data_IF_666456897015
#
_entry.id   IF_666456897015
#
_cell.length_a   1.000
_cell.length_b   1.000
_cell.length_c   1.000
_cell.angle_alpha   90.00
_cell.angle_beta   90.00
_cell.angle_gamma   90.00
#
_symmetry.space_group_name_H-M   'P 1'
#
loop_
_entity.id
_entity.type
_entity.pdbx_description
1 polymer ?
#
# COMPACT_ATOMS: atom_id res chain seq x y z
N UNK A 1 -20.84 -21.17 -18.71
CA UNK A 1 -20.38 -20.58 -19.73
C UNK A 1 -19.52 -19.22 -18.54
N UNK A 2 -18.68 -18.47 -18.71
CA UNK A 2 -17.94 -17.21 -17.92
C UNK A 2 -19.25 -16.35 -18.49
N UNK A 3 -20.04 -15.31 -17.46
CA UNK A 3 -20.73 -14.90 -17.98
C UNK A 3 -20.07 -13.00 -18.28
N UNK A 4 -20.38 -12.55 -19.59
CA UNK A 4 -19.88 -11.42 -19.73
C UNK A 4 -20.74 -10.08 -19.01
N UNK A 5 -19.87 -9.73 -18.62
CA UNK A 5 -20.33 -8.27 -17.50
C UNK A 5 -19.57 -7.03 -18.36
N UNK A 6 -20.29 -6.09 -18.90
CA UNK A 6 -19.84 -5.07 -19.62
C UNK A 6 -19.07 -3.87 -18.61
N UNK A 7 -20.52 -3.50 -17.30
CA UNK A 7 -19.87 -2.39 -16.36
C UNK A 7 -19.69 -2.62 -15.10
N UNK A 8 -18.24 -2.31 -14.93
CA UNK A 8 -18.23 -3.56 -13.08
C UNK A 8 -18.14 -2.24 -12.45
N UNK A 9 -18.56 -2.40 -11.47
CA UNK A 9 -17.74 -0.88 -9.91
C UNK A 9 -17.49 -2.04 -8.87
N UNK A 10 -15.89 -1.59 -9.02
CA UNK A 10 -15.04 -2.06 -7.65
C UNK A 10 -15.39 -1.14 -6.59
N UNK A 11 -15.51 -1.53 -4.89
CA UNK A 11 -15.83 -0.65 -4.21
C UNK A 11 -14.69 -1.54 -3.34
N UNK A 12 -13.37 -0.16 -2.98
CA UNK A 12 -12.54 -0.72 -2.13
C UNK A 12 -12.11 1.01 -1.86
N UNK A 13 -12.36 1.91 -0.82
CA UNK A 13 -12.77 3.32 -0.30
C UNK A 13 -11.54 3.39 0.66
N UNK A 14 -10.93 2.63 1.50
CA UNK A 14 -10.00 2.46 2.28
C UNK A 14 -9.65 1.26 3.09
N UNK A 15 -8.47 1.73 3.84
CA UNK A 15 -7.30 2.15 3.80
C UNK A 15 -6.15 1.99 2.48
N UNK A 16 -5.21 3.36 2.85
CA UNK A 16 -4.01 2.81 1.53
C UNK A 16 -3.39 1.02 1.19
N UNK A 17 -3.35 0.51 2.74
CA UNK A 17 -3.03 -0.48 2.49
C UNK A 17 -3.55 -1.29 1.96
N UNK A 18 -5.39 -1.67 2.61
CA UNK A 18 -6.06 -2.43 2.05
C UNK A 18 -6.67 -2.07 0.51
N UNK A 19 -6.08 -0.74 -0.22
CA UNK A 19 -6.20 -0.62 -1.27
C UNK A 19 -5.09 -0.96 -2.13
N UNK A 20 -3.89 -1.11 -1.79
CA UNK A 20 -3.28 -2.02 -2.44
C UNK A 20 -3.34 -3.87 -2.36
N UNK A 21 -3.67 -4.30 -1.20
CA UNK A 21 -4.12 -5.44 -1.18
C UNK A 21 -5.38 -5.89 -2.36
N UNK A 22 -6.00 -4.86 -2.73
CA UNK A 22 -7.24 -5.57 -3.67
C UNK A 22 -6.54 -4.91 -5.25
N UNK A 23 -5.40 -4.57 -5.58
CA UNK A 23 -4.38 -4.15 -6.77
C UNK A 23 -4.75 -5.44 -7.59
N UNK A 24 -3.80 -6.71 -6.80
CA UNK A 24 -4.24 -7.87 -7.65
C UNK A 24 -5.23 -8.66 -7.88
N UNK A 25 -6.46 -8.41 -7.41
CA UNK A 25 -7.96 -8.34 -8.36
C UNK A 25 -8.40 -7.64 -8.95
N UNK A 26 -8.23 -6.24 -9.37
CA UNK A 26 -7.93 -5.21 -10.09
C UNK A 26 -7.18 -6.46 -11.39
N UNK A 27 -6.06 -6.36 -11.45
CA UNK A 27 -5.13 -7.32 -12.56
C UNK A 27 -5.64 -8.00 -13.15
N UNK A 28 -6.28 -9.03 -12.37
CA UNK A 28 -6.96 -10.33 -12.89
C UNK A 28 -8.26 -10.61 -13.16
N UNK A 29 -8.72 -9.63 -12.61
CA UNK A 29 -9.85 -8.98 -13.29
C UNK A 29 -9.88 -8.49 -14.89
N UNK A 30 -9.27 -7.48 -14.68
CA UNK A 30 -8.63 -6.67 -16.25
C UNK A 30 -7.95 -7.84 -17.17
N UNK A 31 -7.27 -8.84 -16.81
CA UNK A 31 -7.15 -10.18 -17.91
C UNK A 31 -8.09 -10.84 -18.20
N UNK A 32 -9.54 -10.51 -17.47
CA UNK A 32 -10.44 -11.79 -17.59
C UNK A 32 -11.49 -11.38 -18.20
N UNK A 33 -11.62 -9.86 -17.97
CA UNK A 33 -13.09 -9.04 -18.76
C UNK A 33 -12.37 -7.59 -19.61
N UNK A 34 -11.09 -8.14 -20.81
CA UNK A 34 -10.44 -6.75 -21.38
C UNK A 34 -11.23 -5.72 -21.76
N UNK A 35 -12.91 -5.68 -22.05
CA UNK A 35 -13.38 -5.02 -22.79
C UNK A 35 -14.35 -4.67 -21.90
N UNK A 36 -14.43 -4.89 -20.72
CA UNK A 36 -15.52 -4.37 -19.50
C UNK A 36 -15.00 -2.46 -19.27
N UNK A 37 -16.22 -2.32 -19.06
CA UNK A 37 -15.83 -0.29 -18.14
C UNK A 37 -15.99 -0.98 -16.37
N UNK A 38 -14.90 -0.21 -16.32
CA UNK A 38 -14.21 -1.14 -14.90
C UNK A 38 -13.98 0.44 -14.02
N UNK A 39 -15.32 0.65 -13.44
CA UNK A 39 -15.03 1.94 -12.17
C UNK A 39 -14.76 1.36 -10.76
N UNK A 40 -13.94 2.53 -10.28
CA UNK A 40 -13.17 2.22 -8.71
C UNK A 40 -13.80 3.35 -8.02
N UNK A 41 -14.80 2.71 -7.05
CA UNK A 41 -15.03 3.80 -6.03
C UNK A 41 -13.96 3.65 -5.15
N UNK A 42 -13.36 5.06 -4.69
CA UNK A 42 -12.11 5.09 -3.20
C UNK A 42 -12.65 6.66 -2.83
N UNK A 43 -12.29 6.81 -1.57
CA UNK A 43 -12.26 7.96 -0.93
C UNK A 43 -11.19 9.38 -1.96
N UNK A 44 -11.16 10.12 -1.88
CA UNK A 44 -10.43 10.97 -2.56
C UNK A 44 -8.84 11.25 -2.31
N UNK A 45 -8.72 10.90 -0.81
CA UNK A 45 -7.56 11.08 -0.30
C UNK A 45 -6.50 9.67 -1.12
N UNK A 46 -6.71 8.78 -1.50
CA UNK A 46 -6.19 7.33 -1.80
C UNK A 46 -6.66 7.17 -3.16
N UNK A 47 -7.12 7.88 -3.72
CA UNK A 47 -7.47 8.01 -5.86
C UNK A 47 -6.11 7.83 -6.01
N UNK A 48 -5.06 8.65 -5.70
CA UNK A 48 -3.89 9.06 -6.40
C UNK A 48 -3.02 7.97 -6.83
N UNK A 49 -3.30 6.80 -5.86
CA UNK A 49 -2.22 5.43 -6.01
C UNK A 49 -2.75 4.61 -6.76
N UNK A 50 -4.06 4.66 -7.53
CA UNK A 50 -5.18 3.88 -8.45
C UNK A 50 -4.20 4.34 -9.93
N UNK A 51 -4.85 3.43 -10.49
CA UNK A 51 -3.85 3.36 -12.34
C UNK A 51 -5.20 3.77 -12.82
N UNK A 52 -4.61 4.50 -14.27
CA UNK A 52 -5.31 4.66 -15.07
C UNK A 52 -5.84 3.67 -15.93
N UNK A 53 -5.88 4.31 -16.94
CA UNK A 53 -6.14 3.10 -17.83
C UNK A 53 -4.89 2.36 -18.62
N UNK A 54 -5.16 1.05 -18.94
CA UNK A 54 -6.24 0.23 -19.20
C UNK A 54 -6.83 -0.54 -18.08
N UNK A 55 -6.38 -0.43 -17.24
CA UNK A 55 -6.55 -0.92 -15.78
C UNK A 55 -8.45 0.06 -15.47
N UNK A 56 -8.25 0.99 -15.21
CA UNK A 56 -9.12 1.38 -14.27
C UNK A 56 -10.10 2.54 -15.35
N UNK A 57 -10.77 2.51 -16.03
CA UNK A 57 -11.92 3.51 -17.00
C UNK A 57 -12.09 4.80 -16.34
N UNK A 58 -12.87 4.84 -14.59
CA UNK A 58 -13.34 5.64 -14.22
C UNK A 58 -13.05 5.70 -12.64
N UNK A 59 -12.34 6.97 -11.82
CA UNK A 59 -12.27 6.55 -11.05
C UNK A 59 -13.68 7.73 -10.09
N UNK A 60 -14.27 6.46 -9.23
CA UNK A 60 -15.49 7.41 -8.62
C UNK A 60 -14.83 7.79 -7.28
N UNK A 61 -15.53 8.77 -7.06
CA UNK A 61 -14.90 9.31 -5.54
C UNK A 61 -16.01 9.72 -4.38
N UNK A 62 -15.94 8.99 -3.55
CA UNK A 62 -16.68 9.01 -2.52
C UNK A 62 -16.26 9.26 -1.05
N UNK A 63 -17.38 10.37 -0.46
CA UNK A 63 -16.91 11.42 0.70
C UNK A 63 -17.44 10.30 1.89
N UNK A 64 -16.68 9.84 2.52
CA UNK A 64 -16.92 8.81 3.15
C UNK A 64 -17.53 9.92 4.67
N UNK A 65 -17.32 11.42 4.90
CA UNK A 65 -17.71 11.73 5.75
C UNK A 65 -19.68 12.24 5.28
N UNK A 66 -19.56 12.34 4.15
CA UNK A 66 -21.22 12.56 3.61
C UNK A 66 -22.23 11.70 3.40
N UNK A 67 -21.52 10.21 4.08
CA UNK A 67 -22.13 9.11 3.86
C UNK A 67 -24.07 9.15 4.63
N UNK A 68 -23.47 9.86 5.97
CA UNK A 68 -24.85 10.26 6.80
C UNK A 68 -25.82 11.15 5.99
N UNK A 69 -25.25 11.87 4.86
CA UNK A 69 -26.35 13.39 4.46
C UNK A 69 -27.25 12.46 3.58
N UNK A 70 -28.63 13.03 3.53
CA UNK A 70 -29.66 12.22 2.65
C UNK A 70 -29.32 12.96 1.12
N UNK A 71 -28.91 14.25 1.26
CA UNK A 71 -28.74 14.80 0.05
C UNK A 71 -27.95 14.08 -1.29
N UNK A 72 -26.76 13.65 -0.11
CA UNK A 72 -25.47 13.20 -0.90
C UNK A 72 -26.14 11.57 -1.17
N UNK A 73 -26.69 11.02 -0.39
CA UNK A 73 -27.07 10.14 -0.77
C UNK A 73 -27.65 9.48 -2.06
N UNK A 74 -28.86 10.69 -2.43
CA UNK A 74 -29.55 10.95 -3.44
C UNK A 74 -29.06 11.27 -5.12
N UNK A 75 -27.12 11.88 -4.71
CA UNK A 75 -26.44 12.75 -5.96
C UNK A 75 -25.82 11.20 -5.90
N UNK A 76 -25.13 10.79 -5.11
CA UNK A 76 -24.20 8.98 -5.68
C UNK A 76 -25.33 7.96 -5.88
N UNK A 77 -27.14 7.76 -5.43
CA UNK A 77 -27.34 6.96 -6.10
C UNK A 77 -27.73 7.37 -7.28
N UNK A 78 -27.92 8.46 -7.79
CA UNK A 78 -28.15 9.12 -8.80
C UNK A 78 -27.10 8.90 -9.84
N UNK A 79 -26.08 9.12 -9.89
CA UNK A 79 -24.70 9.50 -10.54
C UNK A 79 -24.55 7.49 -10.69
N UNK A 80 -24.54 6.33 -9.72
CA UNK A 80 -24.03 5.24 -10.00
C UNK A 80 -25.29 4.48 -10.74
N UNK A 81 -26.46 4.82 -10.91
CA UNK A 81 -27.29 4.44 -11.12
C UNK A 81 -27.54 4.70 -13.09
N UNK A 82 -27.12 5.47 -12.95
CA UNK A 82 -27.11 6.22 -14.72
C UNK A 82 -25.75 5.58 -15.63
N UNK A 83 -24.65 4.52 -14.46
CA UNK A 83 -23.52 3.95 -15.16
C UNK A 83 -24.11 2.82 -15.53
N UNK A 84 -25.54 2.20 -15.02
CA UNK A 84 -25.93 0.63 -15.62
C UNK A 84 -24.78 -0.19 -15.07
N UNK A 85 -24.70 -0.27 -14.21
CA UNK A 85 -23.31 -1.48 -13.60
C UNK A 85 -23.94 -2.93 -14.08
N UNK A 86 -23.69 -4.02 -14.15
CA UNK A 86 -23.78 -5.34 -14.71
C UNK A 86 -23.07 -6.23 -13.36
N UNK A 87 -22.18 -5.33 -12.55
CA UNK A 87 -21.52 -6.46 -11.49
C UNK A 87 -21.04 -5.20 -10.83
N UNK A 88 -21.10 -5.68 -9.46
CA UNK A 88 -20.85 -4.66 -8.51
C UNK A 88 -19.86 -6.08 -7.11
N UNK A 89 -18.38 -5.19 -7.08
CA UNK A 89 -17.49 -6.36 -6.69
C UNK A 89 -17.48 -5.52 -5.10
N UNK A 90 -18.02 -5.41 -3.73
CA UNK A 90 -17.32 -5.11 -2.98
C UNK A 90 -16.47 -5.62 -1.65
N UNK A 91 -15.17 -5.02 -2.43
CA UNK A 91 -14.05 -5.69 -1.73
C UNK A 91 -13.96 -4.75 -0.28
N UNK A 92 -14.62 -3.75 -0.04
CA UNK A 92 -14.69 -3.83 1.59
C UNK A 92 -15.04 -3.86 2.70
N UNK A 93 -16.20 -4.42 2.06
CA UNK A 93 -17.09 -5.03 2.85
C UNK A 93 -17.52 -4.49 4.37
N UNK A 94 -17.99 -2.89 4.32
CA UNK A 94 -18.01 -2.67 5.68
C UNK A 94 -20.33 -2.02 5.79
N UNK A 95 -20.66 -1.44 6.22
CA UNK A 95 -21.60 -0.89 6.14
C UNK A 95 -21.98 -0.05 5.26
N UNK A 96 -20.62 1.07 5.05
CA UNK A 96 -20.29 2.42 4.35
C UNK A 96 -20.30 1.86 2.51
N UNK A 97 -19.59 0.71 2.84
CA UNK A 97 -19.00 0.00 1.28
C UNK A 97 -20.77 -0.33 0.58
N UNK A 98 -21.75 -1.04 1.87
CA UNK A 98 -22.63 -1.70 1.24
C UNK A 98 -24.24 -0.70 1.18
N UNK A 99 -23.44 0.87 1.84
CA UNK A 99 -24.64 1.63 1.23
C UNK A 99 -24.25 1.70 -0.18
N UNK A 100 -23.07 2.03 -0.72
CA UNK A 100 -22.68 2.28 -1.87
C UNK A 100 -22.89 1.54 -3.17
N UNK A 101 -22.69 0.45 -2.42
CA UNK A 101 -23.10 -1.09 -3.69
C UNK A 101 -24.83 -0.95 -3.62
N UNK A 102 -25.42 -0.47 -2.80
CA UNK A 102 -27.24 -0.53 -3.04
C UNK A 102 -27.21 0.59 -3.53
N UNK A 103 -26.89 1.57 -3.52
CA UNK A 103 -27.48 2.69 -4.16
C UNK A 103 -27.07 2.70 -5.24
N UNK A 104 -25.78 1.84 -5.94
CA UNK A 104 -25.54 1.71 -7.45
C UNK A 104 -26.92 1.06 -8.38
N UNK A 105 -27.86 0.01 -7.85
CA UNK A 105 -29.03 -0.45 -8.16
C UNK A 105 -28.60 -1.77 -9.17
N UNK A 106 -27.35 -2.30 -8.94
CA UNK A 106 -27.01 -3.18 -9.57
C UNK A 106 -27.94 -4.42 -8.70
N UNK A 107 -28.13 -5.57 -9.75
CA UNK A 107 -29.07 -6.45 -9.18
C UNK A 107 -27.79 -7.42 -9.11
N UNK A 108 -26.79 -7.40 -9.40
CA UNK A 108 -25.76 -8.68 -8.94
C UNK A 108 -24.53 -8.09 -8.36
N UNK A 109 -24.81 -8.14 -6.96
CA UNK A 109 -23.79 -7.42 -6.08
C UNK A 109 -22.77 -8.81 -5.19
N UNK A 110 -21.48 -8.81 -5.00
CA UNK A 110 -20.62 -9.69 -4.60
C UNK A 110 -19.74 -8.93 -3.97
N UNK A 111 -19.07 -9.66 -2.82
CA UNK A 111 -17.75 -8.86 -1.82
C UNK A 111 -16.93 -10.45 -1.82
N UNK A 112 -15.84 -9.72 -0.96
CA UNK A 112 -15.32 -10.94 0.00
C UNK A 112 -16.11 -11.66 1.29
N UNK A 113 -15.90 -12.79 2.26
CA UNK A 113 -16.35 -13.36 2.90
C UNK A 113 -16.49 -13.02 4.48
N UNK A 114 -15.79 -11.48 4.88
CA UNK A 114 -15.53 -10.98 5.68
C UNK A 114 -16.44 -10.32 6.07
N UNK A 115 -17.52 -9.85 5.65
CA UNK A 115 -18.89 -9.15 5.53
C UNK A 115 -18.85 -8.56 7.51
N UNK A 116 -18.58 -7.03 7.50
CA UNK A 116 -18.98 -6.63 8.58
C UNK A 116 -20.05 -5.70 8.74
N UNK A 117 -20.57 -4.93 9.81
CA UNK A 117 -21.55 -4.01 10.29
C UNK A 117 -22.58 -4.42 9.12
N UNK A 118 -23.17 -5.79 8.61
CA UNK A 118 -24.32 -5.97 8.10
C UNK A 118 -24.42 -5.74 6.12
N UNK A 119 -23.07 -5.13 6.04
CA UNK A 119 -22.57 -5.16 4.19
C UNK A 119 -23.31 -6.60 3.97
N UNK A 120 -22.97 -7.47 4.19
CA UNK A 120 -23.49 -9.18 3.30
C UNK A 120 -25.21 -9.00 3.26
N UNK A 121 -25.81 -7.73 3.94
CA UNK A 121 -27.41 -7.64 3.51
C UNK A 121 -27.39 -6.98 1.87
N UNK A 122 -26.62 -5.92 1.84
CA UNK A 122 -25.97 -5.62 0.33
C UNK A 122 -25.05 -6.06 -0.80
N UNK A 123 -24.11 -6.81 -0.49
CA UNK A 123 -23.65 -7.74 -1.48
C UNK A 123 -23.67 -8.83 -0.66
N UNK A 124 -23.76 -9.57 -1.57
CA UNK A 124 -23.54 -11.44 -1.39
C UNK A 124 -22.44 -11.75 -1.23
N UNK A 125 -22.00 -12.24 -0.10
CA UNK A 125 -20.66 -13.14 0.45
C UNK A 125 -20.17 -14.00 -0.45
N UNK A 126 -18.68 -13.97 -0.92
CA UNK A 126 -17.98 -15.06 -1.59
C UNK A 126 -17.39 -15.58 -0.69
N UNK A 127 -17.46 -17.40 -0.46
CA UNK A 127 -16.60 -18.02 0.34
C UNK A 127 -15.50 -18.39 -0.64
N UNK A 128 -14.41 -18.77 -0.12
CA UNK A 128 -13.05 -19.56 -1.30
C UNK A 128 -12.16 -20.23 -0.12
N UNK A 129 -11.26 -20.90 -0.68
CA UNK A 129 -10.55 -21.93 0.02
C UNK A 129 -9.44 -20.85 1.06
N UNK A 130 -9.43 -19.55 0.45
CA UNK A 130 -8.28 -18.93 1.68
C UNK A 130 -9.12 -18.18 2.57
N UNK A 131 -10.22 -19.11 3.35
CA UNK A 131 -11.01 -18.15 4.35
C UNK A 131 -10.40 -17.58 5.51
N UNK A 132 -9.13 -18.21 5.87
CA UNK A 132 -7.99 -17.68 7.29
C UNK A 132 -6.73 -17.56 6.60
N UNK A 133 -6.70 -17.38 5.96
CA UNK A 133 -5.51 -17.02 4.74
C UNK A 133 -5.15 -15.40 4.56
N UNK A 134 -4.35 -14.52 3.49
CA UNK A 134 -3.61 -13.93 3.48
C UNK A 134 -4.80 -12.80 2.85
N UNK A 135 -4.97 -11.71 3.30
CA UNK A 135 -6.23 -10.68 2.55
C UNK A 135 -6.40 -11.00 1.16
N UNK A 136 -4.98 -10.57 0.46
CA UNK A 136 -5.31 -10.45 -1.17
C UNK A 136 -5.79 -11.77 -1.45
N UNK A 137 -5.31 -12.96 -0.91
CA UNK A 137 -6.30 -14.58 -1.07
C UNK A 137 -7.40 -14.33 -1.16
N UNK A 138 -7.76 -14.32 -0.10
CA UNK A 138 -8.90 -13.82 0.15
C UNK A 138 -9.67 -13.02 -0.66
N UNK A 139 -9.19 -11.71 -1.23
CA UNK A 139 -10.05 -10.64 -2.39
C UNK A 139 -9.85 -11.88 -3.82
N UNK A 140 -8.64 -12.46 -3.44
CA UNK A 140 -9.10 -13.31 -5.25
C UNK A 140 -9.54 -14.23 -5.07
N UNK A 141 -10.37 -15.01 -4.07
CA UNK A 141 -11.21 -16.02 -3.86
C UNK A 141 -12.40 -15.40 -4.71
N UNK A 142 -12.85 -14.21 -4.03
CA UNK A 142 -13.83 -13.26 -5.35
C UNK A 142 -13.63 -13.48 -6.98
N UNK A 143 -12.21 -13.42 -7.07
CA UNK A 143 -11.77 -12.97 -8.87
C UNK A 143 -12.42 -15.27 -9.17
N UNK A 144 -11.46 -15.85 -8.61
CA UNK A 144 -11.81 -17.16 -8.80
C UNK A 144 -13.14 -17.82 -9.09
N UNK A 145 -13.68 -17.09 -8.23
CA UNK A 145 -15.37 -17.29 -8.31
C UNK A 145 -16.04 -16.93 -9.47
N UNK A 146 -15.60 -15.43 -9.66
CA UNK A 146 -16.13 -15.03 -11.64
C UNK A 146 -15.22 -15.59 -12.44
N UNK A 147 -14.28 -16.70 -12.46
CA UNK A 147 -13.93 -17.16 -13.34
C UNK A 147 -12.40 -16.71 -13.69
N UNK A 148 -11.76 -15.80 -13.01
CA UNK A 148 -10.57 -15.57 -13.61
C UNK A 148 -9.02 -15.97 -13.14
N UNK A 149 -8.29 -15.90 -13.65
CA UNK A 149 -7.28 -16.99 -13.96
C UNK A 149 -6.43 -16.29 -12.96
N UNK A 150 -6.19 -16.64 -11.18
CA UNK A 150 -4.81 -15.86 -10.59
C UNK A 150 -3.79 -16.53 -10.18
N UNK A 151 -3.19 -17.32 -11.41
CA UNK A 151 -2.00 -18.20 -11.27
C UNK A 151 -1.08 -16.65 -11.08
N UNK A 152 -1.16 -16.00 -12.22
CA UNK A 152 -0.36 -14.69 -12.11
C UNK A 152 -0.96 -13.12 -11.87
N UNK A 153 -0.16 -12.86 -10.78
CA UNK A 153 -0.91 -11.57 -10.03
C UNK A 153 0.28 -10.36 -9.92
N UNK A 154 -0.24 -8.79 -10.16
CA UNK A 154 0.83 -8.04 -9.76
C UNK A 154 0.31 -6.95 -9.15
N UNK A 155 0.75 -5.77 -9.01
CA UNK A 155 0.12 -4.82 -8.61
C UNK A 155 0.01 -3.76 -9.71
N UNK A 156 -0.89 -3.18 -10.37
CA UNK A 156 -1.15 -2.39 -11.20
C UNK A 156 -1.44 -0.68 -10.66
N UNK A 157 -0.13 -0.15 -9.66
CA UNK A 157 0.18 0.99 -9.40
C UNK A 157 -0.12 2.35 -10.75
N UNK A 158 -0.43 3.39 -10.70
CA UNK A 158 -0.02 4.15 -11.87
C UNK A 158 1.06 4.20 -12.59
N UNK A 159 1.41 5.06 -13.47
CA UNK A 159 2.64 5.20 -13.74
C UNK A 159 2.88 6.46 -13.42
N UNK A 160 4.27 6.56 -12.69
CA UNK A 160 4.86 7.52 -11.77
C UNK A 160 6.47 7.64 -12.15
N UNK A 161 6.07 7.84 -13.93
CA UNK A 161 7.77 7.78 -14.25
C UNK A 161 7.82 9.61 -14.29
N UNK A 162 6.81 10.59 -14.42
CA UNK A 162 7.18 12.19 -13.84
C UNK A 162 7.82 11.72 -12.42
N UNK A 163 6.94 11.21 -11.36
CA UNK A 163 7.40 11.32 -10.00
C UNK A 163 8.51 10.87 -10.04
N UNK A 164 9.21 9.66 -10.41
CA UNK A 164 10.69 9.26 -10.70
C UNK A 164 11.66 10.29 -10.74
N UNK A 165 11.34 11.41 -11.75
CA UNK A 165 12.14 12.13 -12.00
C UNK A 165 12.19 13.20 -10.98
N UNK A 166 10.61 13.66 -10.40
CA UNK A 166 10.57 14.69 -9.22
C UNK A 166 11.03 14.27 -7.63
N UNK A 167 11.18 12.99 -7.54
CA UNK A 167 12.06 12.50 -6.24
C UNK A 167 13.33 12.31 -6.70
N UNK A 168 14.09 12.20 -7.95
CA UNK A 168 15.43 11.99 -8.15
C UNK A 168 16.03 13.90 -7.95
N UNK A 169 14.61 14.80 -8.20
CA UNK A 169 15.64 16.00 -8.43
C UNK A 169 15.30 16.29 -6.49
N UNK A 170 14.39 16.18 -5.94
CA UNK A 170 13.95 15.96 -4.53
C UNK A 170 15.06 15.70 -3.38
N UNK A 171 15.73 14.19 -3.58
CA UNK A 171 16.47 14.06 -3.52
C UNK A 171 18.15 14.37 -3.32
N UNK A 172 18.64 14.94 -5.06
CA UNK A 172 19.66 15.40 -5.22
C UNK A 172 19.38 17.04 -4.14
N UNK A 173 18.63 17.63 -4.72
CA UNK A 173 18.49 18.51 -3.38
C UNK A 173 18.20 18.94 -2.09
N UNK A 174 18.00 17.31 -1.43
CA UNK A 174 18.61 17.46 -0.16
C UNK A 174 20.01 16.94 -0.01
N UNK A 175 20.52 16.58 -0.82
CA UNK A 175 21.91 16.08 -0.75
C UNK A 175 22.17 14.67 -0.70
N UNK A 176 21.34 13.80 -1.50
CA UNK A 176 21.28 12.45 -1.16
C UNK A 176 21.36 12.00 -2.74
N UNK A 177 23.12 11.57 -2.91
CA UNK A 177 23.73 11.19 -3.84
C UNK A 177 24.00 9.76 -4.46
N UNK A 178 23.35 8.99 -3.95
CA UNK A 178 23.69 7.15 -3.46
C UNK A 178 22.58 6.44 -2.85
N UNK A 179 22.69 5.35 -2.91
CA UNK A 179 21.53 4.49 -2.29
C UNK A 179 21.08 4.60 -0.79
N UNK A 180 19.84 4.72 -0.64
CA UNK A 180 19.41 5.00 0.49
C UNK A 180 18.35 3.99 1.05
N UNK A 181 18.20 4.04 2.54
CA UNK A 181 17.28 3.37 3.58
C UNK A 181 15.71 4.56 3.54
N UNK A 182 14.29 3.98 3.31
CA UNK A 182 13.41 4.65 3.80
C UNK A 182 12.74 4.14 4.71
N UNK A 183 12.70 5.24 6.09
CA UNK A 183 12.06 4.94 7.20
C UNK A 183 10.89 5.16 7.68
N UNK A 184 9.80 4.52 7.71
CA UNK A 184 8.61 4.55 7.85
C UNK A 184 8.15 4.63 9.36
N UNK A 185 8.27 5.74 10.35
CA UNK A 185 8.29 5.27 12.15
C UNK A 185 6.56 5.43 12.26
N UNK A 186 5.55 5.74 11.58
CA UNK A 186 4.57 6.54 11.75
C UNK A 186 3.67 4.82 11.49
N UNK A 187 2.71 5.01 11.84
CA UNK A 187 1.41 3.80 12.14
C UNK A 187 0.69 4.46 13.02
N UNK A 188 -0.95 3.60 12.46
CA UNK A 188 -2.16 4.44 12.96
C UNK A 188 -2.70 3.13 14.21
N UNK A 189 -2.06 2.37 14.39
CA UNK A 189 -1.83 2.01 15.88
C UNK A 189 -0.69 2.17 16.84
N UNK A 190 -1.26 3.17 18.14
CA UNK A 190 0.05 3.13 19.09
C UNK A 190 0.39 1.50 19.20
N UNK A 191 0.05 0.58 19.59
CA UNK A 191 0.57 -0.43 19.58
C UNK A 191 1.31 -1.30 18.83
N UNK A 192 1.33 -0.55 17.74
CA UNK A 192 2.10 -1.02 16.52
C UNK A 192 3.32 -0.27 16.31
N UNK A 193 3.49 0.72 17.25
CA UNK A 193 4.60 1.97 17.38
C UNK A 193 6.37 1.45 17.56
N UNK A 194 7.02 1.33 16.85
CA UNK A 194 8.49 1.01 17.35
C UNK A 194 9.04 1.87 18.10
N UNK A 195 9.90 2.28 19.26
CA UNK A 195 10.21 3.32 20.13
C UNK A 195 10.81 3.79 19.25
N UNK A 196 9.98 6.00 19.30
CA UNK A 196 11.16 6.77 18.71
C UNK A 196 12.68 6.90 18.97
N UNK A 197 13.12 6.54 19.85
CA UNK A 197 14.71 6.43 20.27
C UNK A 197 15.29 5.12 19.46
N UNK A 198 14.68 4.05 19.38
CA UNK A 198 15.00 3.06 18.65
C UNK A 198 15.60 3.09 16.37
N UNK A 199 14.21 4.16 16.70
CA UNK A 199 14.18 4.91 14.75
C UNK A 199 15.66 5.91 15.04
N UNK A 200 15.67 6.52 15.82
CA UNK A 200 16.73 7.58 16.00
C UNK A 200 18.30 6.16 16.11
N UNK A 201 18.73 5.42 16.80
CA UNK A 201 19.64 4.97 17.17
C UNK A 201 19.87 4.51 15.98
N UNK A 202 18.80 3.63 15.29
CA UNK A 202 19.31 3.03 13.84
C UNK A 202 19.36 3.66 12.31
N UNK A 203 18.80 5.19 12.59
CA UNK A 203 19.72 6.21 11.78
C UNK A 203 20.61 6.30 11.84
N UNK A 204 21.29 6.95 13.19
CA UNK A 204 22.21 6.89 13.51
C UNK A 204 23.39 5.98 13.05
N UNK A 205 23.03 5.10 13.27
CA UNK A 205 24.03 3.66 13.22
C UNK A 205 24.49 3.44 11.81
N UNK A 206 23.17 3.66 10.69
CA UNK A 206 22.89 3.53 9.50
C UNK A 206 23.80 4.70 8.64
N UNK A 207 23.86 6.38 9.58
CA UNK A 207 24.78 7.26 8.83
C UNK A 207 26.17 7.40 9.31
N UNK A 208 26.56 6.49 10.23
CA UNK A 208 27.45 6.53 11.06
C UNK A 208 28.99 5.79 9.75
N UNK A 209 27.87 5.09 9.35
CA UNK A 209 28.25 3.81 7.89
C UNK A 209 28.26 4.84 6.42
N UNK A 210 27.89 5.77 6.09
CA UNK A 210 27.78 6.50 5.34
C UNK A 210 26.26 6.31 4.68
N UNK A 211 25.57 5.32 4.98
CA UNK A 211 23.96 5.07 4.63
C UNK A 211 23.01 6.05 4.47
N UNK A 212 22.88 6.73 3.52
CA UNK A 212 21.47 7.65 3.28
C UNK A 212 20.12 6.96 4.16
N UNK A 213 19.60 8.14 5.01
CA UNK A 213 17.97 7.56 5.60
C UNK A 213 16.90 8.70 5.39
N UNK A 214 15.97 8.23 4.45
CA UNK A 214 15.22 9.16 4.23
C UNK A 214 13.82 8.57 5.21
N UNK A 215 13.39 9.68 5.94
CA UNK A 215 12.34 9.82 7.06
C UNK A 215 11.07 10.02 6.23
N UNK A 216 10.50 8.85 6.23
CA UNK A 216 8.81 9.85 5.33
C UNK A 216 7.64 9.32 6.10
N UNK A 217 6.78 10.15 5.90
CA UNK A 217 5.26 10.10 6.91
C UNK A 217 4.80 11.20 6.38
N UNK A 218 3.32 11.54 6.61
CA UNK A 218 2.56 12.60 7.01
C UNK A 218 2.90 13.70 7.21
N UNK A 219 2.20 14.92 6.58
CA UNK A 219 2.69 16.38 7.11
C UNK A 219 2.20 16.14 9.19
N UNK A 220 1.33 15.37 9.19
CA UNK A 220 1.07 15.72 10.74
C UNK A 220 2.10 14.80 12.06
N UNK A 221 2.93 14.02 11.25
CA UNK A 221 4.28 13.49 12.16
C UNK A 221 5.38 13.70 11.83
N UNK A 222 5.59 15.17 11.28
CA UNK A 222 6.31 16.19 10.67
C UNK A 222 7.42 16.09 12.14
N UNK A 223 6.75 16.59 13.26
CA UNK A 223 7.85 16.56 14.29
C UNK A 223 8.31 15.08 14.65
N UNK A 224 7.55 14.20 14.70
CA UNK A 224 8.41 12.81 14.76
C UNK A 224 9.59 12.60 14.17
N UNK A 225 9.45 12.94 12.59
CA UNK A 225 10.68 12.98 11.60
C UNK A 225 12.12 13.54 12.45
N UNK A 226 11.34 14.98 12.65
CA UNK A 226 12.42 16.24 13.29
C UNK A 226 13.27 15.25 15.10
N UNK A 227 12.23 14.95 15.57
CA UNK A 227 13.13 14.04 16.67
C UNK A 227 13.87 13.54 16.19
N UNK A 228 13.89 12.10 14.99
CA UNK A 228 14.38 11.42 14.64
C UNK A 228 16.21 11.81 13.93
N UNK A 229 15.67 12.87 13.62
CA UNK A 229 16.72 13.15 12.31
C UNK A 229 17.98 14.46 13.97
N UNK A 230 17.40 14.74 14.94
CA UNK A 230 17.82 15.56 15.95
C UNK A 230 18.87 14.18 16.84
N UNK A 231 17.98 12.73 16.77
CA UNK A 231 18.37 11.83 17.31
C UNK A 231 20.11 11.43 16.85
N UNK A 232 19.73 11.69 14.91
CA UNK A 232 20.99 11.62 14.08
C UNK A 232 21.29 12.49 13.68
N UNK A 233 22.06 13.51 14.09
CA UNK A 233 22.38 14.95 13.62
C UNK A 233 23.47 14.71 12.11
N UNK A 234 23.48 13.73 11.39
CA UNK A 234 23.76 13.68 10.20
C UNK A 234 23.83 14.15 9.04
N UNK A 235 24.11 14.39 7.84
CA UNK A 235 24.00 15.16 6.37
C UNK A 235 23.21 13.71 5.67
N UNK A 236 23.69 12.47 5.96
CA UNK A 236 22.92 11.56 5.73
C UNK A 236 21.46 11.24 6.06
N UNK A 237 21.18 11.84 7.18
CA UNK A 237 19.52 11.59 7.76
C UNK A 237 18.82 12.61 7.14
N UNK A 238 17.94 12.77 6.46
CA UNK A 238 16.88 13.61 5.82
C UNK A 238 15.32 13.45 6.13
N UNK A 239 14.83 14.45 6.40
CA UNK A 239 13.39 14.46 6.57
C UNK A 239 12.27 15.03 5.98
N UNK A 240 11.86 13.66 5.11
CA UNK A 240 10.39 14.27 4.11
C UNK A 240 9.02 14.04 4.20
N UNK A 241 8.95 13.84 5.31
CA UNK A 241 7.61 13.90 6.15
C UNK A 241 6.82 15.26 5.55
N UNK A 242 5.96 14.84 5.20
CA UNK A 242 4.74 15.44 4.23
C UNK A 242 5.01 16.08 3.19
N UNK A 243 6.31 15.73 2.44
CA UNK A 243 7.05 16.39 1.23
C UNK A 243 6.41 15.25 -0.05
N UNK A 244 6.24 14.46 0.42
CA UNK A 244 5.70 13.42 -1.22
C UNK A 244 4.10 13.16 -0.96
N UNK A 245 3.50 12.83 -2.00
CA UNK A 245 2.26 12.57 -2.13
C UNK A 245 2.77 11.16 -2.45
N UNK A 246 1.34 10.44 -2.13
CA UNK A 246 1.15 8.94 -3.12
C UNK A 246 2.20 8.35 -3.92
N UNK A 247 1.93 9.04 -5.59
CA UNK A 247 2.81 8.30 -6.03
C UNK A 247 4.28 8.58 -6.28
N UNK A 248 4.77 10.16 -5.47
CA UNK A 248 6.38 10.39 -5.55
C UNK A 248 6.42 9.45 -3.94
N UNK A 249 5.45 8.93 -2.94
CA UNK A 249 6.09 7.84 -2.09
C UNK A 249 6.56 6.45 -2.93
N UNK A 250 5.48 6.20 -4.04
CA UNK A 250 5.86 4.84 -5.09
C UNK A 250 6.94 5.18 -5.36
N UNK A 251 7.14 6.82 -6.40
CA UNK A 251 8.71 6.59 -6.69
C UNK A 251 9.83 6.52 -5.65
N UNK A 252 9.77 7.39 -5.09
CA UNK A 252 10.97 7.49 -4.01
C UNK A 252 10.61 5.94 -3.39
N UNK A 253 9.98 4.62 -2.88
CA UNK A 253 9.94 3.09 -2.36
C UNK A 253 10.97 2.33 -3.67
N UNK A 254 10.22 2.50 -4.91
CA UNK A 254 10.80 2.04 -6.18
C UNK A 254 12.48 2.36 -6.20
N UNK A 255 12.74 3.43 -6.12
CA UNK A 255 14.22 4.11 -5.92
C UNK A 255 15.27 3.98 -4.56
N UNK A 256 14.42 3.25 -3.58
CA UNK A 256 15.35 2.83 -2.55
C UNK A 256 15.77 1.38 -2.31
N UNK A 257 16.99 1.55 -2.08
CA UNK A 257 17.69 0.35 -1.76
C UNK A 257 17.18 -0.84 -0.60
N UNK A 258 16.56 0.09 0.31
CA UNK A 258 15.51 -0.65 1.37
C UNK A 258 14.29 0.28 1.85
N UNK A 259 13.56 -0.29 2.15
CA UNK A 259 12.10 0.11 3.43
C UNK A 259 12.32 -0.44 4.57
N UNK A 260 11.86 -0.08 5.41
CA UNK A 260 11.87 -0.37 7.38
C UNK A 260 10.52 0.44 7.39
N UNK A 261 10.03 -0.89 8.05
CA UNK A 261 8.35 0.36 8.52
C UNK A 261 7.90 -0.80 9.21
N UNK A 262 7.01 -0.28 10.05
CA UNK A 262 5.51 -1.71 11.13
C UNK A 262 5.06 -1.70 10.04
N UNK A 263 3.82 -2.49 10.41
CA UNK A 263 2.74 -2.81 9.85
C UNK A 263 1.56 -1.72 9.28
N UNK A 264 2.03 -1.18 8.27
CA UNK A 264 1.15 0.63 7.70
C UNK A 264 1.35 0.64 5.79
N UNK A 265 0.42 1.58 5.57
CA UNK A 265 0.23 1.89 3.74
C UNK A 265 1.32 2.15 3.13
N UNK A 266 2.32 2.91 3.68
CA UNK A 266 3.69 2.55 3.06
C UNK A 266 4.74 1.37 2.82
N UNK A 267 4.25 0.61 4.12
CA UNK A 267 4.96 -1.18 3.72
C UNK A 267 4.47 -1.53 2.44
N UNK A 268 3.19 -1.62 2.27
CA UNK A 268 2.27 -2.21 1.17
C UNK A 268 2.69 -1.72 -0.36
N UNK A 269 2.79 -0.28 -0.34
CA UNK A 269 3.64 0.60 -1.28
C UNK A 269 5.01 0.04 -1.72
N UNK A 270 5.55 0.39 -0.55
CA UNK A 270 7.40 -1.17 -0.88
C UNK A 270 6.99 -2.01 -1.68
N UNK A 271 6.54 -2.96 -0.94
CA UNK A 271 5.74 -3.97 -1.72
C UNK A 271 5.30 -4.46 -2.87
N UNK A 272 4.78 -3.72 -3.21
CA UNK A 272 3.87 -3.41 -4.55
C UNK A 272 4.84 -2.98 -5.32
N UNK A 273 5.92 -2.30 -5.12
CA UNK A 273 6.67 -1.49 -6.62
C UNK A 273 8.02 -2.67 -5.99
N UNK A 274 8.32 -3.94 -5.32
CA UNK A 274 9.45 -4.93 -5.26
C UNK A 274 10.46 -4.13 -4.51
N UNK A 275 10.23 -2.87 -3.84
CA UNK A 275 11.79 -2.93 -2.84
C UNK A 275 11.63 -3.49 -1.83
N UNK A 276 13.04 -3.98 -1.79
CA UNK A 276 13.55 -5.02 -0.55
C UNK A 276 13.51 -4.13 0.49
N UNK A 277 12.62 -4.84 1.52
CA UNK A 277 12.23 -4.32 2.82
C UNK A 277 11.78 -5.08 3.78
N UNK A 278 11.90 -4.37 5.32
CA UNK A 278 12.24 -5.42 6.51
C UNK A 278 10.85 -4.68 7.22
N UNK A 279 9.96 -5.54 7.64
CA UNK A 279 8.38 -5.17 8.00
C UNK A 279 8.74 -5.38 9.67
N UNK A 280 8.33 -4.31 10.88
CA UNK A 280 8.14 -4.70 11.94
C UNK A 280 7.05 -5.20 12.36
N UNK A 281 6.61 -6.22 12.89
CA UNK A 281 5.26 -6.79 13.22
C UNK A 281 5.21 -7.32 14.79
N UNK A 282 3.83 -7.20 15.33
CA UNK A 282 4.15 -7.38 16.35
C UNK A 282 2.18 -7.80 16.81
N UNK A 283 1.52 -6.70 17.11
CA UNK A 283 0.29 -6.83 17.65
C UNK A 283 -0.59 -7.48 16.69
N UNK A 284 -0.07 -7.27 15.32
CA UNK A 284 -0.86 -7.78 14.00
C UNK A 284 -0.13 -8.85 13.37
N UNK A 285 -0.73 -9.90 12.76
CA UNK A 285 0.52 -10.99 12.34
C UNK A 285 0.55 -11.21 10.90
N UNK A 286 1.48 -11.29 10.41
CA UNK A 286 2.09 -10.68 8.74
C UNK A 286 1.10 -12.06 7.89
N UNK A 287 0.94 -13.28 8.28
CA UNK A 287 -0.19 -13.99 7.73
C UNK A 287 -1.22 -13.57 6.88
N UNK A 288 -2.02 -12.59 8.04
CA UNK A 288 -3.21 -12.04 7.14
C UNK A 288 -2.65 -10.71 6.38
N UNK A 289 -1.57 -9.81 6.46
CA UNK A 289 -1.76 -8.86 6.00
C UNK A 289 -0.48 -8.48 5.63
N UNK A 290 0.75 -9.16 6.42
CA UNK A 290 2.09 -8.78 6.02
C UNK A 290 2.81 -8.61 4.24
N UNK A 291 3.27 -8.28 4.05
CA UNK A 291 4.15 -8.57 2.55
C UNK A 291 4.20 -9.96 1.81
N UNK A 292 3.43 -9.73 0.04
CA UNK A 292 3.42 -10.72 -0.54
C UNK A 292 3.85 -10.46 -1.97
N UNK A 293 4.30 -11.65 -2.39
CA UNK A 293 4.86 -12.03 -3.57
C UNK A 293 6.14 -10.95 -3.94
N UNK A 294 6.43 -10.58 -2.53
CA UNK A 294 7.84 -9.69 -3.13
C UNK A 294 8.98 -10.57 -2.22
N UNK A 295 9.96 -11.24 -3.09
CA UNK A 295 11.43 -12.19 -2.63
C UNK A 295 12.04 -11.21 -1.45
N UNK A 296 12.03 -10.14 -1.59
CA UNK A 296 13.21 -9.73 -0.84
C UNK A 296 12.16 -9.22 0.11
N UNK A 297 11.41 -9.64 1.09
CA UNK A 297 10.47 -8.81 1.98
C UNK A 297 11.24 -9.61 3.24
N UNK A 298 11.69 -9.29 4.34
CA UNK A 298 11.98 -9.91 5.51
C UNK A 298 10.99 -9.16 6.61
N UNK A 299 10.50 -10.27 7.69
CA UNK A 299 9.46 -9.90 8.81
C UNK A 299 9.94 -10.11 9.94
N UNK A 300 10.20 -9.10 10.77
CA UNK A 300 10.83 -9.21 12.28
C UNK A 300 9.77 -9.12 13.26
N UNK A 301 9.97 -9.86 14.02
CA UNK A 301 8.39 -10.10 14.75
C UNK A 301 9.09 -9.38 16.23
N UNK A 302 7.85 -8.75 16.95
CA UNK A 302 7.81 -8.50 18.09
C UNK A 302 7.86 -9.98 19.35
N UNK A 303 7.98 -10.30 20.52
CA UNK A 303 7.73 -11.26 21.40
C UNK A 303 6.00 -11.32 21.66
N UNK A 304 5.20 -12.27 21.62
CA UNK A 304 4.03 -12.67 22.22
C UNK A 304 3.05 -12.09 21.17
N UNK A 305 3.48 -12.32 19.59
CA UNK A 305 2.70 -11.56 18.33
C UNK A 305 1.42 -11.61 18.88
N UNK A 306 0.57 -10.87 18.19
CA UNK A 306 -1.10 -10.99 17.95
C UNK A 306 -1.76 -11.18 19.45
N UNK A 307 -1.38 -10.90 20.66
CA UNK A 307 -1.60 -11.15 21.49
C UNK A 307 -1.56 -9.84 23.09
N UNK A 308 -2.09 -9.28 23.77
CA UNK A 308 -2.07 -8.68 24.44
C UNK A 308 -0.98 -7.98 25.08
N UNK A 309 -0.13 -9.04 25.50
CA UNK A 309 1.23 -9.09 25.85
C UNK A 309 2.08 -8.29 24.73
N UNK A 310 1.68 -7.91 23.97
CA UNK A 310 2.72 -7.95 22.65
C UNK A 310 3.42 -6.60 22.54
N UNK A 311 4.19 -6.29 22.37
CA UNK A 311 5.41 -4.45 22.69
C UNK A 311 6.13 -4.92 21.90
N UNK A 312 6.41 -3.50 20.96
CA UNK A 312 6.84 -3.55 20.00
C UNK A 312 8.65 -3.28 20.36
N UNK A 313 8.68 -2.69 21.77
CA UNK A 313 10.07 -2.31 22.05
C UNK A 313 10.81 -3.68 22.23
N UNK A 314 9.87 -4.84 22.51
CA UNK A 314 11.30 -6.11 22.09
C UNK A 314 12.02 -6.04 20.95
N UNK A 315 11.70 -5.59 19.82
CA UNK A 315 12.29 -6.07 18.65
C UNK A 315 14.13 -5.12 19.29
N UNK A 316 14.87 -5.66 19.35
CA UNK A 316 16.06 -4.89 19.38
C UNK A 316 16.75 -4.07 18.02
N UNK A 317 16.96 -2.76 18.52
CA UNK A 317 17.84 -2.06 17.02
C UNK A 317 18.71 -2.69 16.37
N UNK A 318 19.60 -3.46 17.21
CA UNK A 318 21.02 -4.47 16.64
C UNK A 318 20.43 -5.32 15.41
N UNK A 319 19.09 -6.03 15.65
CA UNK A 319 18.52 -7.10 15.29
C UNK A 319 18.21 -6.58 13.85
N UNK A 320 17.72 -5.38 13.76
CA UNK A 320 16.97 -4.72 12.71
C UNK A 320 18.07 -4.17 12.11
N UNK A 321 18.92 -3.22 12.63
CA UNK A 321 20.18 -2.95 11.93
C UNK A 321 21.10 -4.21 11.23
N UNK A 322 21.68 -5.65 11.52
CA UNK A 322 21.93 -6.53 11.24
C UNK A 322 21.24 -6.43 10.01
N UNK A 323 20.25 -6.88 9.87
CA UNK A 323 19.19 -7.92 8.74
C UNK A 323 19.35 -6.29 7.72
N UNK A 324 19.34 -4.98 7.97
CA UNK A 324 19.58 -3.98 7.13
C UNK A 324 20.71 -4.41 6.23
N UNK A 325 22.05 -4.25 6.72
CA UNK A 325 23.47 -4.65 6.46
C UNK A 325 23.44 -5.52 5.65
N UNK A 326 22.97 -6.76 6.46
CA UNK A 326 22.61 -7.93 5.28
C UNK A 326 22.10 -8.01 3.91
N UNK A 327 20.82 -6.71 4.00
CA UNK A 327 20.43 -6.56 2.78
C UNK A 327 21.37 -6.15 2.19
N UNK A 328 21.50 -4.46 2.54
CA UNK A 328 22.43 -3.70 1.91
C UNK A 328 23.61 -3.96 0.96
N UNK A 329 24.29 -5.16 1.67
CA UNK A 329 25.83 -5.67 1.37
C UNK A 329 25.44 -6.52 0.26
N UNK A 330 24.43 -7.59 0.25
CA UNK A 330 23.96 -8.63 -1.00
C UNK A 330 23.36 -7.66 -2.34
N UNK A 331 22.73 -6.50 -1.85
CA UNK A 331 22.54 -5.73 -3.11
C UNK A 331 23.74 -5.20 -3.99
N UNK A 332 24.70 -5.11 -2.85
CA UNK A 332 25.92 -4.29 -3.59
C UNK A 332 26.69 -5.57 -4.36
N UNK A 333 26.41 -6.56 -4.04
CA UNK A 333 27.79 -7.53 -4.74
C UNK A 333 26.62 -8.04 -6.18
N UNK A 334 25.42 -7.93 -6.10
CA UNK A 334 23.97 -8.70 -7.65
C UNK A 334 24.54 -7.17 -8.06
N UNK A 335 24.77 -5.96 -8.12
CA UNK A 335 24.32 -5.16 -8.47
C UNK A 335 25.86 -4.06 -9.32
N UNK A 336 27.22 -5.48 -8.97
CA UNK A 336 28.62 -4.35 -9.67
C UNK A 336 28.27 -3.79 -11.04
N UNK A 337 27.21 -3.90 -11.52
CA UNK A 337 27.03 -3.64 -13.14
C UNK A 337 26.01 -2.45 -13.62
N UNK A 338 25.17 -2.18 -12.67
CA UNK A 338 24.51 -0.93 -13.26
C UNK A 338 23.95 0.11 -12.23
N UNK A 339 24.69 0.91 -11.70
CA UNK A 339 24.67 1.98 -10.87
C UNK A 339 25.22 3.06 -11.52
N UNK A 340 23.98 4.29 -11.54
CA UNK A 340 23.67 5.32 -12.73
C UNK A 340 25.76 5.84 -12.81
N UNK A 341 25.86 5.89 -13.74
CA UNK A 341 27.21 6.22 -14.59
C UNK A 341 25.88 7.61 -15.27
N UNK A 342 26.28 9.07 -14.56
CA UNK A 342 26.15 10.52 -15.18
C UNK A 342 26.64 9.99 -17.44
N UNK A 343 25.61 10.18 -17.05
CA UNK A 343 25.37 10.79 -19.15
C UNK A 343 26.93 11.69 -19.13
N UNK A 344 27.61 11.79 -19.86
CA UNK A 344 28.43 12.67 -20.27
C UNK A 344 28.08 13.20 -21.35
N UNK A 345 28.47 15.07 -21.23
CA UNK A 345 27.39 15.54 -21.97
C UNK A 345 28.66 14.77 -23.43
N UNK A 346 27.10 14.84 -24.24
CA UNK A 346 27.60 14.44 -26.13
C UNK A 346 27.99 15.99 -26.40
N UNK A 347 28.96 16.50 -26.69
CA UNK A 347 29.74 17.56 -27.24
C UNK A 347 28.79 17.81 -28.39
#
# INVERSE_FOLDING_TARGET
MKKDYKNILIIKMSSLGDIIHALPSLYVLRKAYPKSRITWAVHPSFAGILPGKPWIDEIYLVDRKRIRQLSYLREVHHDLKARHFDLVIDLQMIAKSGIISFLSGCSERIGYQDGREGSFLASRPISGPHKKGHIIEQLLDVMRYLGCDVSEIEFPIHDYKKELSQVKDLLQKEGIVGPYVVLVPGTRGAQKKWPLSYWGELASSLSERGIYNVISGTAGEMDMGNRIKDMSPSPCTVNLMGRTNLLQLAALERLASLHISSDTGPLHIANAVHTPLIALFGPTLPDRSGPYGNPDSYVIMADHPGTKECRMDTIPVEKVLKRALDILESDIEDHHGTYYQPEQPVD
#
